data_IF_181633228915
#
_entry.id   IF_181633228915
#
_cell.length_a   1.000
_cell.length_b   1.000
_cell.length_c   1.000
_cell.angle_alpha   90.00
_cell.angle_beta   90.00
_cell.angle_gamma   90.00
#
_symmetry.space_group_name_H-M   'P 1'
#
loop_
_entity.id
_entity.type
_entity.pdbx_description
1 polymer ?
#
# COMPACT_ATOMS: atom_id res chain seq x y z
N UNK A 1 2.65 -13.42 1.14
CA UNK A 1 3.26 -12.31 0.69
C UNK A 1 3.53 -12.33 -0.68
N UNK A 2 2.56 -11.37 -0.90
CA UNK A 2 2.54 -11.38 -2.92
C UNK A 2 3.31 -10.49 -3.50
N UNK A 3 4.44 -9.82 -2.88
CA UNK A 3 5.88 -9.19 -3.29
C UNK A 3 6.08 -9.70 -4.59
N UNK A 4 7.12 -10.51 -4.39
CA UNK A 4 7.39 -11.61 -5.43
C UNK A 4 7.13 -12.09 -5.91
N UNK A 5 5.81 -12.30 -6.11
CA UNK A 5 4.93 -12.60 -7.42
C UNK A 5 4.60 -11.48 -8.16
N UNK A 6 4.55 -9.97 -7.45
CA UNK A 6 4.00 -8.95 -8.68
C UNK A 6 5.92 -8.67 -8.81
N UNK A 7 6.90 -9.06 -8.33
CA UNK A 7 8.03 -8.63 -8.94
C UNK A 7 8.22 -9.91 -10.25
N UNK A 8 7.54 -10.62 -10.24
CA UNK A 8 8.15 -12.36 -11.51
C UNK A 8 6.55 -12.12 -12.19
N UNK A 9 6.32 -11.48 -11.99
CA UNK A 9 4.97 -11.03 -13.07
C UNK A 9 5.28 -9.56 -14.25
N UNK A 10 5.52 -8.85 -13.65
CA UNK A 10 5.98 -7.41 -13.76
C UNK A 10 7.23 -7.18 -14.88
N UNK A 11 8.70 -8.05 -14.12
CA UNK A 11 9.64 -7.97 -14.95
C UNK A 11 9.74 -8.41 -16.22
N UNK A 12 10.42 -7.67 -17.04
CA UNK A 12 10.56 -8.26 -18.37
C UNK A 12 12.46 -9.08 -18.69
N UNK A 13 12.44 -9.81 -18.94
CA UNK A 13 13.66 -10.83 -18.90
C UNK A 13 13.79 -10.72 -17.56
N UNK A 14 15.20 -11.12 -17.29
CA UNK A 14 15.72 -11.76 -15.74
C UNK A 14 15.58 -10.81 -14.21
N UNK A 15 15.00 -11.25 -13.39
CA UNK A 15 14.99 -10.05 -12.58
C UNK A 15 16.18 -9.52 -11.40
N UNK A 16 16.90 -8.21 -11.71
CA UNK A 16 17.88 -7.92 -11.51
C UNK A 16 18.29 -8.11 -10.34
N UNK A 17 17.27 -8.17 -8.91
CA UNK A 17 17.40 -7.93 -7.67
C UNK A 17 16.53 -8.34 -6.71
N UNK A 18 16.15 -8.55 -5.32
CA UNK A 18 15.44 -7.95 -4.33
C UNK A 18 14.43 -9.90 -4.36
N UNK A 19 14.09 -10.22 -3.97
CA UNK A 19 13.58 -11.71 -3.44
C UNK A 19 13.43 -12.91 -4.73
N UNK A 20 13.02 -12.09 -5.86
CA UNK A 20 13.25 -12.97 -6.78
C UNK A 20 14.60 -12.90 -7.69
N UNK A 21 15.58 -12.36 -7.46
CA UNK A 21 16.55 -12.16 -8.20
C UNK A 21 17.14 -13.45 -9.23
N UNK A 22 17.60 -13.16 -10.26
CA UNK A 22 17.98 -13.86 -11.00
C UNK A 22 16.89 -15.17 -11.22
N UNK A 23 15.33 -14.67 -11.32
CA UNK A 23 14.70 -15.56 -12.20
C UNK A 23 14.16 -14.88 -13.48
N UNK A 24 13.33 -15.89 -13.90
CA UNK A 24 12.81 -15.37 -15.04
C UNK A 24 11.56 -14.50 -15.12
N UNK A 25 11.75 -13.42 -15.54
CA UNK A 25 10.33 -12.30 -15.02
C UNK A 25 9.26 -12.78 -16.26
N UNK A 26 8.23 -12.55 -16.40
CA UNK A 26 6.60 -12.86 -17.06
C UNK A 26 6.71 -11.99 -18.32
N UNK A 27 7.35 -10.72 -18.00
CA UNK A 27 6.68 -9.20 -18.50
C UNK A 27 5.53 -8.39 -19.32
N UNK A 28 4.67 -9.70 -17.86
CA UNK A 28 3.17 -8.77 -18.03
C UNK A 28 2.72 -7.84 -17.32
N UNK A 29 1.89 -7.01 -18.14
CA UNK A 29 1.18 -5.69 -17.83
C UNK A 29 0.05 -5.85 -16.55
N UNK A 30 0.20 -5.33 -15.52
CA UNK A 30 -1.14 -5.27 -14.53
C UNK A 30 -1.71 -3.93 -14.81
N UNK A 31 -2.91 -4.04 -14.99
CA UNK A 31 -3.81 -2.66 -15.45
C UNK A 31 -4.21 -2.30 -13.77
N UNK A 32 -4.42 -2.62 -12.72
CA UNK A 32 -4.87 -2.46 -11.02
C UNK A 32 -3.93 -3.30 -10.68
N UNK A 33 -3.43 -2.66 -9.24
CA UNK A 33 -3.21 -3.29 -7.87
C UNK A 33 -3.64 -1.98 -7.05
N UNK A 34 -4.23 -2.55 -5.60
CA UNK A 34 -4.42 -2.38 -4.53
C UNK A 34 -4.70 -2.88 -3.63
N UNK A 35 -3.80 -2.67 -2.89
CA UNK A 35 -2.88 -2.92 -1.19
C UNK A 35 -3.99 -2.16 -0.35
N UNK A 36 -4.75 -3.17 0.49
CA UNK A 36 -5.76 -2.40 1.99
C UNK A 36 -4.50 -2.92 2.70
N UNK A 37 -4.39 -2.01 4.04
CA UNK A 37 -3.62 -1.71 4.73
C UNK A 37 -2.26 -2.97 4.68
N UNK A 38 -1.50 -2.90 3.64
CA UNK A 38 -0.32 -4.20 3.62
C UNK A 38 0.49 -4.03 5.07
N UNK A 39 0.47 -5.41 5.50
CA UNK A 39 1.71 -5.42 6.46
C UNK A 39 3.27 -6.01 5.63
N UNK A 40 3.26 -4.79 4.29
CA UNK A 40 4.89 -4.97 3.50
C UNK A 40 5.63 -4.19 3.81
N UNK A 41 7.09 -4.54 4.38
CA UNK A 41 7.78 -3.40 4.20
C UNK A 41 7.83 -2.48 3.56
N UNK A 42 8.60 -1.27 3.46
CA UNK A 42 8.92 -0.39 2.99
C UNK A 42 9.80 -0.63 1.57
N UNK A 43 10.78 -1.25 2.34
CA UNK A 43 11.98 -1.80 1.62
C UNK A 43 11.51 -3.16 0.69
N UNK A 44 10.45 -4.02 1.36
CA UNK A 44 10.25 -5.38 -0.22
C UNK A 44 9.26 -4.58 -0.49
N UNK A 45 8.30 -3.26 -0.37
CA UNK A 45 7.57 -3.20 -1.61
C UNK A 45 8.25 -2.06 -2.74
N UNK A 46 9.77 -1.53 -2.11
CA UNK A 46 10.47 -0.71 -3.10
C UNK A 46 10.88 -1.67 -3.46
N UNK A 47 11.43 -2.95 -3.94
CA UNK A 47 12.22 -4.18 -4.54
C UNK A 47 10.95 -4.70 -5.41
N UNK A 48 10.16 -4.76 -4.95
CA UNK A 48 9.17 -5.50 -5.78
C UNK A 48 7.82 -5.27 -6.31
N UNK A 49 7.01 -3.89 -6.10
CA UNK A 49 6.32 -3.65 -6.62
C UNK A 49 6.49 -2.23 -7.42
N UNK A 50 7.45 -1.50 -6.35
CA UNK A 50 7.76 -0.10 -6.66
C UNK A 50 8.48 0.08 -8.20
N UNK A 51 9.26 -0.94 -9.18
CA UNK A 51 9.73 -0.16 -10.39
C UNK A 51 8.98 -1.02 -11.31
N UNK A 52 8.21 -1.88 -11.01
CA UNK A 52 6.71 -1.75 -11.90
C UNK A 52 5.71 -0.75 -12.10
N UNK A 53 5.61 0.30 -10.74
CA UNK A 53 4.90 1.02 -10.86
C UNK A 53 5.53 2.19 -11.71
N UNK A 54 7.12 2.26 -11.32
CA UNK A 54 7.85 3.38 -12.08
C UNK A 54 7.48 3.19 -13.02
N UNK A 55 7.81 2.07 -13.90
CA UNK A 55 7.72 1.96 -15.12
C UNK A 55 6.17 1.77 -16.12
N UNK A 56 5.51 2.05 -15.40
CA UNK A 56 3.95 2.09 -15.87
C UNK A 56 3.62 0.12 -15.76
N UNK A 57 4.22 -0.92 -16.14
CA UNK A 57 3.95 -1.87 -15.88
C UNK A 57 2.86 -2.32 -14.96
N UNK A 58 2.51 -1.65 -13.70
CA UNK A 58 1.25 -1.83 -13.10
C UNK A 58 0.96 0.13 -13.34
N UNK A 59 -0.41 -0.05 -13.64
CA UNK A 59 -1.01 1.15 -14.26
C UNK A 59 -1.41 2.12 -13.25
N UNK A 60 -2.42 1.53 -12.49
CA UNK A 60 -2.62 1.98 -10.98
C UNK A 60 -2.75 1.21 -10.05
N UNK A 61 -1.79 2.24 -9.12
CA UNK A 61 -1.71 1.37 -7.54
C UNK A 61 -1.74 2.65 -6.56
N UNK A 62 -2.87 1.95 -5.92
CA UNK A 62 -3.24 2.46 -4.73
C UNK A 62 -3.05 1.62 -3.52
N UNK A 63 -2.79 2.48 -2.42
CA UNK A 63 -2.73 1.63 -1.03
C UNK A 63 -4.01 2.46 -0.10
N UNK A 64 -4.37 2.01 0.57
CA UNK A 64 -5.20 1.91 1.60
C UNK A 64 -4.83 1.77 2.75
N UNK A 65 -4.89 2.83 3.48
CA UNK A 65 -4.44 2.89 5.07
C UNK A 65 -5.26 3.61 6.36
N UNK A 66 -5.31 3.29 7.10
CA UNK A 66 -5.54 4.32 8.40
C UNK A 66 -4.85 5.37 8.69
N UNK A 67 -5.98 6.46 9.01
CA UNK A 67 -4.70 7.45 9.63
C UNK A 67 -4.03 6.95 11.09
N UNK A 68 -2.84 7.31 11.31
CA UNK A 68 -2.07 7.01 12.28
C UNK A 68 -2.61 6.94 13.59
N UNK A 69 -3.69 7.99 14.00
CA UNK A 69 -4.67 8.56 15.12
C UNK A 69 -5.45 7.38 15.48
N UNK A 70 -5.64 6.55 14.02
CA UNK A 70 -7.27 5.58 14.00
C UNK A 70 -6.63 4.28 14.55
N UNK A 71 -4.87 3.92 13.81
CA UNK A 71 -4.60 2.80 14.27
C UNK A 71 -4.08 2.63 15.70
N UNK A 72 -3.77 3.62 16.37
CA UNK A 72 -2.97 4.20 17.78
C UNK A 72 -4.46 4.02 18.41
N UNK A 73 -5.83 3.97 18.30
CA UNK A 73 -6.55 4.02 18.85
C UNK A 73 -7.34 2.59 18.74
N UNK A 74 -7.29 1.84 17.72
CA UNK A 74 -7.27 0.06 17.42
C UNK A 74 -7.22 -0.60 18.53
N UNK A 75 -7.47 -2.11 18.16
CA UNK A 75 -6.70 -3.45 18.57
C UNK A 75 -6.97 -4.74 18.27
N UNK A 76 -6.36 -5.39 18.77
CA UNK A 76 -5.56 -6.85 18.45
C UNK A 76 -6.52 -7.78 19.78
N UNK A 77 -7.36 -7.62 19.07
CA UNK A 77 -8.55 -8.81 20.26
C UNK A 77 -8.95 -7.80 21.80
N UNK A 78 -8.45 -7.00 21.83
CA UNK A 78 -8.38 -6.19 23.04
C UNK A 78 -7.08 -7.13 24.05
N UNK A 79 -6.12 -7.23 23.23
CA UNK A 79 -4.84 -7.96 24.05
C UNK A 79 -3.98 -6.93 23.59
N UNK A 80 -3.62 -6.08 22.40
CA UNK A 80 -2.78 -5.32 22.24
C UNK A 80 -3.36 -4.53 21.53
N UNK A 81 -3.91 -3.17 22.55
CA UNK A 81 -4.24 -1.72 22.36
C UNK A 81 -3.69 -0.80 21.36
N UNK A 82 -3.73 -1.55 20.05
CA UNK A 82 -2.97 -0.30 19.10
C UNK A 82 -3.31 -1.64 17.75
N UNK A 83 -3.20 -1.44 16.57
CA UNK A 83 -3.93 -1.93 15.47
C UNK A 83 -2.83 -3.00 15.19
N UNK A 84 -3.36 -3.83 14.22
CA UNK A 84 -2.19 -5.07 13.94
C UNK A 84 -1.26 -4.53 13.07
N UNK A 85 -1.37 -3.50 12.39
CA UNK A 85 -0.02 -3.42 11.69
C UNK A 85 1.14 -2.52 12.99
N UNK A 86 0.48 -1.86 14.18
CA UNK A 86 1.59 -1.58 15.13
C UNK A 86 2.52 -2.72 15.70
N UNK A 87 1.31 -4.09 15.79
CA UNK A 87 1.95 -5.40 16.59
C UNK A 87 2.82 -5.97 15.81
N UNK A 88 2.45 -5.92 14.20
CA UNK A 88 3.83 -6.51 13.06
C UNK A 88 5.07 -5.88 13.13
N UNK A 89 4.74 -4.40 13.04
CA UNK A 89 6.07 -3.31 12.81
C UNK A 89 6.84 -3.18 14.42
N UNK A 90 6.57 -3.59 15.51
CA UNK A 90 7.01 -3.36 16.83
C UNK A 90 7.82 -4.76 17.33
N UNK A 91 7.06 -6.26 16.90
CA UNK A 91 7.17 -7.20 17.21
C UNK A 91 7.38 -8.61 16.51
N UNK A 92 6.98 -8.13 15.39
CA UNK A 92 7.35 -9.39 14.44
C UNK A 92 8.08 -9.25 12.85
N UNK A 93 8.32 -8.31 12.90
CA UNK A 93 9.38 -7.84 11.66
C UNK A 93 10.52 -7.76 12.69
N UNK A 94 11.76 -8.33 11.50
CA UNK A 94 12.93 -8.57 12.57
C UNK A 94 13.74 -6.96 12.34
N UNK A 95 14.23 -6.90 13.87
CA UNK A 95 14.92 -5.33 14.78
C UNK A 95 15.72 -4.98 13.80
N UNK A 96 16.43 -5.23 11.91
CA UNK A 96 17.62 -5.07 11.49
C UNK A 96 17.82 -3.40 11.61
N UNK A 97 16.58 -2.85 11.94
CA UNK A 97 17.05 -1.22 12.49
C UNK A 97 16.62 -0.52 13.41
N UNK A 98 17.12 -1.37 14.05
CA UNK A 98 17.69 -0.99 15.58
C UNK A 98 19.04 -0.04 15.58
N UNK A 99 19.07 0.70 14.54
CA UNK A 99 20.50 1.79 14.89
C UNK A 99 20.46 2.32 16.54
N UNK A 100 21.65 2.93 16.74
CA UNK A 100 21.89 2.61 17.79
C UNK A 100 21.57 4.04 18.41
N UNK A 101 20.52 4.54 18.51
CA UNK A 101 19.31 5.50 18.65
C UNK A 101 18.51 5.27 19.39
N UNK A 102 18.03 6.06 20.77
CA UNK A 102 17.02 6.04 21.62
C UNK A 102 15.43 5.78 21.17
N UNK A 103 15.40 6.84 20.07
CA UNK A 103 14.00 6.25 19.60
C UNK A 103 13.52 4.99 18.60
N UNK A 104 12.93 4.02 19.33
CA UNK A 104 12.30 2.62 18.90
C UNK A 104 12.04 2.97 17.53
N UNK A 105 13.01 2.72 16.32
CA UNK A 105 12.18 2.76 15.45
C UNK A 105 11.71 1.06 14.66
N UNK A 106 10.37 0.99 14.97
CA UNK A 106 9.40 -0.16 14.77
C UNK A 106 9.57 -0.07 12.79
N UNK A 107 9.92 -1.19 12.91
CA UNK A 107 9.65 -1.71 11.20
C UNK A 107 8.94 -0.85 10.11
N UNK A 108 9.51 -0.50 9.35
CA UNK A 108 8.68 0.63 8.33
C UNK A 108 7.67 -0.27 7.19
N UNK A 109 6.83 -0.29 7.71
CA UNK A 109 5.29 -0.43 7.14
C UNK A 109 4.83 -0.07 5.80
N UNK A 110 4.30 -0.20 4.66
CA UNK A 110 3.66 0.59 4.00
C UNK A 110 2.23 1.27 4.41
N UNK A 111 1.50 -0.12 4.55
CA UNK A 111 0.00 0.24 5.37
C UNK A 111 -0.04 1.39 6.20
N UNK A 112 1.40 1.74 6.83
CA UNK A 112 0.85 2.85 8.12
C UNK A 112 1.53 4.28 7.69
N UNK A 113 0.77 5.13 7.86
CA UNK A 113 0.39 6.32 7.58
C UNK A 113 1.82 7.30 7.44
N UNK A 114 1.95 6.67 8.68
CA UNK A 114 3.27 7.44 9.69
C UNK A 114 4.80 7.41 8.39
N UNK A 115 4.41 6.28 7.75
CA UNK A 115 5.70 6.03 6.91
C UNK A 115 5.91 6.35 5.52
N UNK A 116 4.19 6.67 5.62
CA UNK A 116 3.98 6.89 3.79
C UNK A 116 3.71 8.72 3.97
N UNK A 117 3.79 9.44 4.92
CA UNK A 117 3.17 10.13 4.19
C UNK A 117 4.22 11.42 4.71
N UNK A 118 4.55 12.02 3.49
CA UNK A 118 5.71 13.66 4.01
C UNK A 118 5.90 14.44 5.12
N UNK A 119 4.80 14.22 6.20
CA UNK A 119 4.51 15.79 7.16
C UNK A 119 4.88 14.91 8.19
N UNK A 120 5.62 13.33 8.22
CA UNK A 120 5.82 12.60 9.28
C UNK A 120 7.57 12.52 9.30
N UNK A 121 7.63 12.50 10.69
CA UNK A 121 9.61 12.44 10.62
C UNK A 121 9.97 11.00 10.50
N UNK A 122 9.27 10.22 9.95
CA UNK A 122 9.17 8.63 10.03
C UNK A 122 9.24 8.42 8.91
N UNK A 123 8.92 9.34 7.96
CA UNK A 123 8.66 9.13 6.25
C UNK A 123 9.97 8.45 5.81
N UNK A 124 9.39 7.06 4.58
CA UNK A 124 9.90 6.57 3.78
C UNK A 124 10.20 7.31 2.62
N UNK A 125 11.55 8.14 1.67
CA UNK A 125 11.19 9.45 1.50
C UNK A 125 11.22 8.68 -0.37
N UNK A 126 11.20 7.57 -0.56
CA UNK A 126 11.06 6.75 -2.03
C UNK A 126 9.28 6.28 -1.90
N UNK A 127 8.99 5.87 -0.90
CA UNK A 127 7.75 6.24 -0.90
C UNK A 127 6.51 7.59 -0.99
N UNK A 128 7.13 8.73 -0.46
CA UNK A 128 6.37 9.66 -0.35
C UNK A 128 6.81 10.12 -1.94
N UNK A 129 8.04 10.07 -2.56
CA UNK A 129 8.39 10.19 -3.95
C UNK A 129 7.24 9.79 -4.52
N UNK A 130 6.38 8.32 -4.36
CA UNK A 130 6.19 7.79 -5.34
C UNK A 130 4.70 8.20 -5.70
N UNK A 131 3.98 8.80 -4.28
CA UNK A 131 2.97 9.17 -4.05
C UNK A 131 2.89 10.64 -4.59
N UNK A 132 4.15 11.71 -4.21
CA UNK A 132 3.72 13.00 -4.68
C UNK A 132 3.61 13.02 -6.57
N UNK A 133 4.70 11.75 -6.95
CA UNK A 133 4.50 12.25 -8.32
C UNK A 133 3.14 11.21 -8.81
N UNK A 134 2.31 10.62 -8.02
CA UNK A 134 1.00 10.23 -8.32
C UNK A 134 0.94 9.02 -9.24
N UNK A 135 2.22 8.47 -8.83
CA UNK A 135 2.23 6.96 -9.34
C UNK A 135 1.58 6.00 -8.53
N UNK A 136 1.56 6.36 -7.18
CA UNK A 136 1.08 5.62 -5.86
C UNK A 136 -0.22 6.33 -5.29
N UNK A 137 -1.23 6.08 -5.29
CA UNK A 137 -2.12 6.28 -4.97
C UNK A 137 -2.49 6.17 -3.20
N UNK A 138 -2.21 7.15 -2.12
CA UNK A 138 -2.56 6.77 -0.85
C UNK A 138 -4.15 7.25 -0.47
N UNK A 139 -4.55 6.18 -0.09
CA UNK A 139 -6.27 6.53 0.51
C UNK A 139 -6.05 6.21 2.11
N UNK A 140 -6.35 7.54 2.33
CA UNK A 140 -5.85 7.33 4.60
C UNK A 140 -7.65 7.19 4.91
N UNK A 141 -7.92 6.20 5.26
CA UNK A 141 -9.31 5.91 6.20
C UNK A 141 -9.47 5.99 7.77
N UNK A 142 -10.62 6.53 7.90
CA UNK A 142 -11.73 6.92 7.27
C UNK A 142 -11.80 8.07 6.60
N UNK A 143 -12.39 8.26 5.22
CA UNK A 143 -12.66 9.85 4.69
C UNK A 143 -13.89 9.90 3.75
N UNK A 144 -15.12 9.49 4.12
CA UNK A 144 -16.36 9.38 3.54
C UNK A 144 -16.38 10.55 3.48
N UNK A 145 -16.73 11.60 2.21
CA UNK A 145 -17.08 12.81 1.79
C UNK A 145 -17.88 12.48 0.22
N UNK A 146 -18.98 13.59 -0.04
CA UNK A 146 -19.47 14.16 -1.48
C UNK A 146 -17.88 14.12 -2.28
N UNK A 147 -17.29 14.96 -1.59
CA UNK A 147 -16.32 15.56 -2.92
C UNK A 147 -15.11 14.75 -3.29
N UNK A 148 -15.17 13.77 -2.29
CA UNK A 148 -13.70 12.71 -2.62
C UNK A 148 -14.26 11.82 -3.53
N UNK A 149 -13.91 11.47 -4.72
CA UNK A 149 -14.06 10.88 -5.67
C UNK A 149 -14.25 9.04 -4.91
N UNK A 150 -15.12 7.85 -5.50
CA UNK A 150 -15.78 6.78 -5.14
C UNK A 150 -14.47 6.33 -5.13
N UNK A 151 -13.69 6.43 -5.86
CA UNK A 151 -11.91 5.46 -6.41
C UNK A 151 -11.41 5.89 -4.74
N UNK A 152 -11.87 6.84 -4.24
CA UNK A 152 -11.04 7.31 -2.98
C UNK A 152 -11.38 7.16 -1.46
N UNK A 153 -12.47 6.57 -1.67
CA UNK A 153 -13.02 6.85 -0.32
C UNK A 153 -12.91 5.28 0.48
N UNK A 154 -13.29 5.50 1.70
CA UNK A 154 -12.93 4.22 3.17
C UNK A 154 -13.83 4.60 3.97
N UNK A 155 -14.59 3.31 4.90
CA UNK A 155 -15.02 3.96 6.21
C UNK A 155 -13.98 3.29 7.19
N UNK A 156 -13.56 2.69 6.94
CA UNK A 156 -12.97 1.69 7.40
C UNK A 156 -12.07 2.29 8.71
N UNK A 157 -12.41 1.71 10.19
CA UNK A 157 -11.68 2.37 11.77
C UNK A 157 -11.02 1.40 11.97
N UNK A 158 -10.77 0.14 12.05
CA UNK A 158 -10.09 -0.41 12.15
C UNK A 158 -9.11 -1.58 11.30
N UNK A 159 -7.93 -2.13 11.82
CA UNK A 159 -7.28 -2.43 10.59
C UNK A 159 -7.79 -3.74 10.28
N UNK A 160 -8.88 -4.36 10.93
CA UNK A 160 -9.54 -5.47 10.13
C UNK A 160 -10.64 -5.35 9.34
N UNK A 161 -11.18 -3.93 9.37
CA UNK A 161 -12.27 -3.48 8.56
C UNK A 161 -12.05 -3.96 6.91
N UNK A 162 -11.00 -3.19 6.67
CA UNK A 162 -11.24 -3.22 4.83
C UNK A 162 -11.66 -4.19 3.93
N UNK A 163 -11.33 -5.30 4.26
CA UNK A 163 -12.23 -6.47 3.45
C UNK A 163 -13.82 -5.93 3.56
N UNK A 164 -14.61 -5.94 4.63
CA UNK A 164 -15.93 -5.72 4.95
C UNK A 164 -16.16 -4.43 4.63
N UNK A 165 -15.69 -3.26 5.13
CA UNK A 165 -15.96 -2.09 4.04
C UNK A 165 -16.43 -1.87 2.87
N UNK A 166 -17.81 -2.10 3.32
CA UNK A 166 -18.53 -1.48 1.65
C UNK A 166 -17.94 -0.98 0.48
N UNK A 167 -17.45 0.77 0.81
CA UNK A 167 -16.43 1.63 0.30
C UNK A 167 -15.49 1.76 -0.34
N UNK A 168 -14.16 0.81 0.44
CA UNK A 168 -12.76 0.18 0.16
C UNK A 168 -13.27 -0.74 -1.13
N UNK A 169 -14.38 -1.73 -0.67
CA UNK A 169 -14.45 -2.99 -1.73
C UNK A 169 -14.91 -2.28 -3.14
N UNK A 170 -15.98 -1.22 -2.93
CA UNK A 170 -16.33 -0.57 -4.33
C UNK A 170 -15.32 0.48 -5.34
N UNK A 171 -14.61 0.90 -3.97
CA UNK A 171 -13.15 1.51 -4.45
C UNK A 171 -12.17 0.73 -5.00
N UNK A 172 -12.07 -0.26 -4.57
CA UNK A 172 -11.64 -0.84 -5.38
C UNK A 172 -12.13 -2.09 -6.86
N UNK A 173 -13.01 -1.98 -6.98
CA UNK A 173 -14.01 -2.67 -7.88
C UNK A 173 -14.11 -1.62 -9.19
N UNK A 174 -14.02 -0.47 -9.00
CA UNK A 174 -14.03 0.88 -9.52
C UNK A 174 -12.61 0.70 -10.39
N UNK A 175 -11.48 0.84 -9.47
CA UNK A 175 -9.91 0.84 -10.05
C UNK A 175 -9.59 -0.52 -11.08
N UNK A 176 -10.44 -1.92 -10.70
CA UNK A 176 -10.58 -3.00 -11.37
C UNK A 176 -10.94 -2.88 -12.71
N UNK A 177 -12.17 -1.97 -12.51
CA UNK A 177 -13.11 -1.69 -13.85
C UNK A 177 -12.38 -1.17 -14.52
N UNK A 178 -11.28 0.13 -14.02
CA UNK A 178 -11.52 1.50 -14.63
C UNK A 178 -12.21 2.30 -15.26
N UNK A 179 -11.46 3.54 -16.10
CA UNK A 179 -12.32 4.37 -16.85
C UNK A 179 -13.82 3.54 -17.91
N UNK A 180 -15.07 3.60 -17.48
CA UNK A 180 -15.84 3.00 -18.64
C UNK A 180 -15.83 3.53 -19.56
N UNK A 181 -15.89 2.08 -20.37
CA UNK A 181 -15.68 2.93 -22.12
C UNK A 181 -16.64 3.90 -22.20
N UNK A 182 -16.45 4.73 -22.98
CA UNK A 182 -17.11 6.11 -23.46
C UNK A 182 -18.19 5.47 -24.29
N UNK A 183 -19.37 5.19 -24.27
CA UNK A 183 -20.26 4.76 -25.16
C UNK A 183 -20.30 5.59 -25.62
N UNK A 184 -19.88 5.79 -27.59
CA UNK A 184 -20.38 6.63 -27.76
C UNK A 184 -21.74 6.40 -28.54
N UNK A 185 -22.77 7.38 -27.83
CA UNK A 185 -23.60 7.44 -28.39
C UNK A 185 -23.85 7.75 -29.99
N UNK A 186 -24.54 6.78 -30.71
CA UNK A 186 -24.34 7.49 -32.18
C UNK A 186 -26.05 8.40 -32.47
N UNK A 187 -25.62 9.32 -32.08
CA UNK A 187 -26.45 10.40 -32.62
C UNK A 187 -27.13 10.13 -34.38
#
# INVERSE_FOLDING_TARGET
MLGPFAQLLTTKGRVPSGPMAGQQGFGRPVTSCTLWAPAITTELFLETYAPAIQEGSIERAAVFALHDAVEQDDHCANIYHKSLLYLVSNAFEDPAVRQPFPDDRATPLLGMAKFALASSKFADLDVVKLIRSKRLELVLAPNIDVRIPATEQSASRHHGDFDDDEQTVKATLLRILGPGKQTKVLA
#
